data_IF_751593331830
#
_entry.id   IF_751593331830
#
_cell.length_a   1.000
_cell.length_b   1.000
_cell.length_c   1.000
_cell.angle_alpha   90.00
_cell.angle_beta   90.00
_cell.angle_gamma   90.00
#
_symmetry.space_group_name_H-M   'P 1'
#
loop_
_entity.id
_entity.type
_entity.pdbx_description
1 polymer ?
#
# COMPACT_ATOMS: atom_id res chain seq x y z
N UNK A 1 11.20 3.86 -3.97
CA UNK A 1 10.36 4.30 -4.80
C UNK A 1 9.68 6.32 -4.65
N UNK A 2 9.71 6.50 -6.07
CA UNK A 2 9.76 8.17 -6.11
C UNK A 2 9.10 8.77 -5.59
N UNK A 3 7.86 8.52 -5.16
CA UNK A 3 6.37 8.60 -4.91
C UNK A 3 6.42 8.37 -3.18
N UNK A 4 7.10 7.40 -2.58
CA UNK A 4 7.19 7.51 -1.20
C UNK A 4 8.38 8.28 -0.62
N UNK A 5 9.18 8.63 -1.39
CA UNK A 5 10.66 9.07 -1.49
C UNK A 5 11.98 8.38 -0.59
N UNK A 6 11.15 6.95 -0.44
CA UNK A 6 12.16 6.27 -0.03
C UNK A 6 11.56 4.73 0.05
N UNK A 7 12.95 3.88 0.32
CA UNK A 7 12.02 2.28 0.14
C UNK A 7 11.82 1.92 1.36
N UNK A 8 10.79 1.08 1.73
CA UNK A 8 10.37 0.60 3.21
C UNK A 8 9.55 -0.19 3.05
N UNK A 9 9.25 -1.45 3.90
CA UNK A 9 8.38 -2.87 3.82
C UNK A 9 6.79 -2.29 3.93
N UNK A 10 6.38 -1.10 4.45
CA UNK A 10 5.18 -0.22 4.00
C UNK A 10 5.11 -0.14 2.97
N UNK A 11 5.82 0.68 1.82
CA UNK A 11 6.04 1.42 0.56
C UNK A 11 5.81 -0.25 -0.49
N UNK A 12 6.64 -1.26 0.06
CA UNK A 12 6.08 -2.79 -0.62
C UNK A 12 5.34 -3.35 -0.48
N UNK A 13 4.29 -3.10 0.50
CA UNK A 13 3.06 -3.64 1.32
C UNK A 13 2.46 -3.05 -0.18
N UNK A 14 1.95 -1.16 0.24
CA UNK A 14 0.96 -1.02 -0.62
C UNK A 14 0.93 -1.32 -1.97
N UNK A 15 2.36 -1.56 -2.48
CA UNK A 15 2.16 -2.06 -4.10
C UNK A 15 1.52 -3.33 -4.36
N UNK A 16 1.93 -4.35 -3.15
CA UNK A 16 1.34 -5.90 -2.82
C UNK A 16 -0.12 -5.89 -3.31
N UNK A 17 -1.05 -4.88 -2.02
CA UNK A 17 -1.92 -4.45 -1.58
C UNK A 17 -2.77 -4.26 -2.90
N UNK A 18 -2.33 -3.13 -3.75
CA UNK A 18 -3.16 -2.98 -4.99
C UNK A 18 -3.06 -4.26 -5.77
N UNK A 19 -1.24 -4.75 -6.09
CA UNK A 19 -1.78 -6.16 -7.37
C UNK A 19 -2.48 -7.21 -6.58
N UNK A 20 -2.63 -7.84 -5.31
CA UNK A 20 -3.19 -8.72 -5.13
C UNK A 20 -5.05 -8.38 -4.94
N UNK A 21 -5.07 -7.28 -5.06
CA UNK A 21 -6.62 -6.87 -4.78
C UNK A 21 -6.99 -6.16 -6.00
N UNK A 22 -6.30 -5.37 -7.50
CA UNK A 22 -6.71 -5.48 -8.56
C UNK A 22 -6.82 -7.13 -9.67
N UNK A 23 -5.82 -8.13 -9.15
CA UNK A 23 -5.78 -9.52 -9.80
C UNK A 23 -6.72 -9.90 -8.99
N UNK A 24 -7.48 -10.00 -7.30
CA UNK A 24 -8.52 -10.72 -7.90
C UNK A 24 -9.65 -10.16 -7.66
N UNK A 25 -10.18 -8.78 -7.97
CA UNK A 25 -11.00 -7.98 -8.41
C UNK A 25 -11.54 -7.61 -10.04
N UNK A 26 -10.30 -8.55 -10.77
CA UNK A 26 -10.50 -8.14 -12.59
C UNK A 26 -9.86 -9.63 -12.73
N UNK A 27 -10.47 -10.96 -12.05
CA UNK A 27 -9.53 -12.33 -12.49
C UNK A 27 -9.26 -12.34 -14.03
N UNK A 28 -10.88 -11.82 -14.93
CA UNK A 28 -10.16 -12.33 -16.16
C UNK A 28 -10.61 -10.85 -17.99
N UNK A 29 -9.92 -9.59 -16.91
CA UNK A 29 -9.88 -8.68 -17.35
C UNK A 29 -8.76 -7.62 -17.02
N UNK A 30 -8.65 -6.38 -17.24
CA UNK A 30 -7.18 -5.09 -17.26
C UNK A 30 -8.65 -4.67 -16.51
N UNK A 31 -8.24 -3.74 -15.10
CA UNK A 31 -8.95 -3.08 -14.36
C UNK A 31 -9.07 -1.31 -15.16
N UNK A 32 -9.88 -1.49 -15.10
CA UNK A 32 -10.67 -0.33 -15.09
C UNK A 32 -10.48 1.29 -14.26
N UNK A 33 -9.29 2.16 -14.65
CA UNK A 33 -9.53 3.03 -12.92
C UNK A 33 -10.16 3.78 -12.63
N UNK A 34 -10.98 4.10 -13.46
CA UNK A 34 -12.61 4.97 -13.49
C UNK A 34 -13.28 4.57 -12.36
N UNK A 35 -13.10 3.53 -12.94
CA UNK A 35 -14.58 1.29 -11.60
C UNK A 35 -14.29 1.34 -10.53
N UNK A 36 -13.36 2.26 -9.95
CA UNK A 36 -12.31 1.30 -9.10
C UNK A 36 -12.32 2.30 -7.61
N UNK A 37 -12.94 1.93 -6.79
CA UNK A 37 -12.76 2.72 -5.57
C UNK A 37 -11.96 2.06 -4.27
N UNK A 38 -11.41 2.73 -3.65
CA UNK A 38 -10.54 2.58 -3.00
C UNK A 38 -11.15 2.76 -1.44
N UNK A 39 -10.96 2.11 -0.89
CA UNK A 39 -11.56 2.21 1.08
C UNK A 39 -10.15 1.65 1.62
N UNK A 40 -9.24 2.75 2.66
CA UNK A 40 -8.64 2.47 3.64
C UNK A 40 -9.37 3.03 5.00
N UNK A 41 -9.17 1.15 5.91
CA UNK A 41 -9.63 1.43 7.08
C UNK A 41 -9.32 2.08 8.20
N UNK A 42 -8.07 3.09 8.03
CA UNK A 42 -7.86 4.26 8.13
C UNK A 42 -8.02 5.69 8.24
N UNK A 43 -7.51 6.47 9.00
CA UNK A 43 -7.35 7.94 8.45
C UNK A 43 -6.67 8.28 7.66
N UNK A 44 -6.92 9.46 7.20
CA UNK A 44 -5.72 10.05 6.02
C UNK A 44 -4.46 10.53 6.81
N UNK A 45 -5.02 10.57 8.18
CA UNK A 45 -3.39 11.52 8.75
C UNK A 45 -2.65 10.34 9.15
N UNK A 46 -3.17 8.95 9.43
CA UNK A 46 -2.22 8.04 9.89
C UNK A 46 -0.72 8.01 9.65
N UNK A 47 0.06 7.64 9.95
CA UNK A 47 1.45 7.89 9.22
C UNK A 47 1.66 6.52 8.00
N UNK A 48 0.38 5.17 8.37
CA UNK A 48 0.70 4.13 7.73
C UNK A 48 0.27 4.17 6.51
N UNK A 49 -1.65 5.09 6.82
CA UNK A 49 -2.60 4.67 5.98
C UNK A 49 -2.04 5.91 5.08
N UNK A 50 -1.79 7.00 5.38
CA UNK A 50 -1.54 7.98 4.75
C UNK A 50 -0.21 7.99 3.55
N UNK A 51 0.79 7.15 3.93
CA UNK A 51 2.20 6.93 3.04
C UNK A 51 1.32 5.35 2.06
N UNK A 52 0.40 4.73 2.49
CA UNK A 52 0.10 3.48 1.60
C UNK A 52 -0.85 3.99 0.42
N UNK A 53 -1.79 4.66 0.58
CA UNK A 53 -3.07 5.37 0.14
C UNK A 53 -2.62 6.28 -1.30
N UNK A 54 -1.09 6.99 -0.67
CA UNK A 54 -0.98 7.70 -1.67
C UNK A 54 -0.14 6.62 -2.52
N UNK A 55 0.57 6.05 -2.24
CA UNK A 55 0.76 5.07 -3.42
C UNK A 55 0.15 4.35 -4.18
N UNK A 56 -1.03 3.53 -3.44
CA UNK A 56 -1.97 2.79 -3.99
C UNK A 56 -2.86 4.00 -5.04
N UNK A 57 -3.37 5.10 -4.68
CA UNK A 57 -3.45 6.07 -5.44
C UNK A 57 -3.03 6.63 -6.75
N UNK A 58 -1.64 6.59 -6.77
CA UNK A 58 -0.97 6.39 -7.84
C UNK A 58 -0.69 5.17 -9.04
N UNK A 59 -1.33 4.15 -8.12
CA UNK A 59 -1.47 3.32 -9.03
C UNK A 59 -3.09 2.91 -9.96
N UNK A 60 -3.41 2.78 -8.92
CA UNK A 60 -5.31 2.77 -9.51
C UNK A 60 -5.51 4.16 -9.70
N UNK A 61 -5.15 5.50 -10.02
CA UNK A 61 -5.64 6.68 -9.63
C UNK A 61 -6.95 7.25 -9.22
N UNK A 62 -7.64 6.05 -8.02
CA UNK A 62 -8.29 6.52 -7.57
C UNK A 62 -7.52 7.98 -6.36
N UNK A 63 -8.33 8.81 -5.87
CA UNK A 63 -8.26 9.69 -5.24
C UNK A 63 -9.46 10.57 -4.59
N UNK A 64 -9.42 11.48 -3.24
CA UNK A 64 -10.13 12.02 -2.82
C UNK A 64 -10.95 13.14 -3.60
N UNK A 65 -10.56 14.54 -2.99
CA UNK A 65 -10.93 15.83 -3.10
C UNK A 65 -9.98 16.41 -4.86
N UNK A 66 -8.32 15.59 -4.76
CA UNK A 66 -7.84 16.47 -5.89
C UNK A 66 -7.62 15.58 -7.45
N UNK A 67 -8.46 15.10 -7.08
CA UNK A 67 -8.84 13.96 -8.36
C UNK A 67 -9.04 14.58 -9.74
N UNK A 68 -8.50 13.93 -11.20
CA UNK A 68 -9.20 14.30 -12.35
C UNK A 68 -11.25 14.42 -12.21
N UNK A 69 -11.57 14.94 -11.96
CA UNK A 69 -13.60 15.29 -12.31
C UNK A 69 -13.83 14.37 -13.38
N UNK A 70 -13.36 14.05 -14.26
CA UNK A 70 -13.80 13.34 -15.75
C UNK A 70 -13.90 14.42 -16.56
N UNK A 71 -14.69 14.01 -17.94
CA UNK A 71 -14.80 14.65 -19.28
C UNK A 71 -16.58 14.54 -18.69
N UNK A 72 -16.82 15.38 -19.93
CA UNK A 72 -18.79 15.67 -19.82
C UNK A 72 -19.17 13.95 -19.29
N UNK A 73 -19.99 14.32 -18.75
CA UNK A 73 -20.80 13.18 -17.91
C UNK A 73 -20.19 12.80 -16.69
N UNK A 74 -18.93 13.14 -16.35
CA UNK A 74 -18.05 12.47 -15.57
C UNK A 74 -16.85 11.32 -16.12
N UNK A 75 -17.15 11.28 -17.29
CA UNK A 75 -16.78 9.88 -17.93
C UNK A 75 -15.24 9.73 -17.18
N UNK A 76 -14.24 8.97 -17.07
CA UNK A 76 -13.24 8.50 -16.49
C UNK A 76 -12.68 9.28 -15.37
N UNK A 77 -14.03 10.13 -14.56
CA UNK A 77 -13.54 10.64 -13.11
C UNK A 77 -12.91 9.75 -12.51
N UNK A 78 -11.60 9.81 -11.22
CA UNK A 78 -11.42 9.60 -10.36
C UNK A 78 -11.35 10.14 -9.05
N UNK A 79 -11.48 11.62 -8.87
CA UNK A 79 -11.79 12.06 -7.81
C UNK A 79 -12.80 11.41 -7.10
N UNK A 80 -13.08 11.46 -5.81
CA UNK A 80 -14.06 11.01 -4.89
C UNK A 80 -14.12 9.09 -4.94
N UNK A 81 -12.94 8.90 -5.11
CA UNK A 81 -12.56 7.29 -5.55
C UNK A 81 -11.98 6.56 -4.20
N UNK A 82 -11.41 7.53 -3.21
CA UNK A 82 -10.30 7.05 -2.52
C UNK A 82 -11.31 7.44 -1.20
N UNK A 83 -11.68 6.70 -0.32
CA UNK A 83 -12.22 6.79 0.89
C UNK A 83 -11.33 6.63 2.26
N UNK A 84 -11.65 7.11 3.19
CA UNK A 84 -10.45 6.87 4.39
C UNK A 84 -12.17 6.97 5.26
N UNK A 85 -11.63 5.82 6.54
CA UNK A 85 -12.25 5.31 7.71
C UNK A 85 -14.25 5.30 7.72
N UNK A 86 -13.80 4.38 6.47
CA UNK A 86 -15.42 3.80 5.93
C UNK A 86 -15.76 2.66 6.25
N UNK A 87 -15.02 1.83 7.10
CA UNK A 87 -14.88 0.44 7.81
C UNK A 87 -14.06 0.32 9.04
N UNK A 88 -14.65 -0.80 9.82
CA UNK A 88 -13.85 -1.05 10.95
C UNK A 88 -12.61 -2.47 10.65
N UNK A 89 -11.92 -2.39 10.62
CA UNK A 89 -10.97 -4.10 10.32
C UNK A 89 -11.38 -4.46 11.07
N UNK A 90 -11.21 -6.31 11.23
CA UNK A 90 -11.03 -6.89 12.12
C UNK A 90 -9.66 -7.29 12.81
N UNK A 91 -8.88 -6.92 12.46
CA UNK A 91 -7.48 -6.81 12.75
C UNK A 91 -6.91 -5.19 12.84
N UNK A 92 -5.67 -5.07 13.77
CA UNK A 92 -4.76 -3.70 13.84
C UNK A 92 -3.34 -3.37 12.25
N UNK A 93 -3.56 -4.78 11.50
CA UNK A 93 -3.11 -5.02 10.52
C UNK A 93 -3.42 -3.60 9.30
N UNK A 94 -2.55 -3.07 8.75
CA UNK A 94 -3.05 -2.49 7.57
C UNK A 94 -3.95 -3.04 6.55
N UNK A 95 -5.09 -2.47 6.31
CA UNK A 95 -6.54 -3.10 5.46
C UNK A 95 -7.19 -2.56 4.37
N UNK A 96 -7.40 -2.49 3.42
CA UNK A 96 -7.82 -1.74 2.27
C UNK A 96 -8.93 -2.76 1.32
N UNK A 97 -9.57 -2.05 1.15
CA UNK A 97 -10.84 -2.52 -0.10
C UNK A 97 -10.90 -1.91 -1.51
N UNK A 98 -11.29 -2.96 -2.07
CA UNK A 98 -10.97 -2.43 -3.61
C UNK A 98 -13.07 -2.87 -4.46
N UNK A 99 -13.59 -2.13 -4.53
CA UNK A 99 -14.55 -1.91 -5.21
C UNK A 99 -14.98 -1.74 -6.57
N UNK A 100 -15.71 -2.36 -6.93
CA UNK A 100 -16.18 -2.05 -8.47
C UNK A 100 -17.41 -1.03 -8.47
N UNK A 101 -17.07 -0.09 -8.90
CA UNK A 101 -18.78 0.83 -9.38
C UNK A 101 -19.79 0.59 -9.87
N UNK A 102 -19.26 -0.59 -10.80
CA UNK A 102 -20.40 -0.87 -11.88
C UNK A 102 -20.99 -2.22 -11.03
N UNK A 103 -20.20 -3.05 -10.70
CA UNK A 103 -20.79 -4.22 -10.03
C UNK A 103 -21.46 -4.35 -8.20
N UNK A 104 -20.36 -3.30 -7.68
CA UNK A 104 -20.32 -3.65 -6.62
C UNK A 104 -19.40 -4.66 -5.98
N UNK A 105 -18.65 -5.37 -6.35
CA UNK A 105 -17.66 -6.63 -6.37
C UNK A 105 -16.81 -5.37 -5.30
N UNK A 106 -16.33 -6.14 -4.19
CA UNK A 106 -15.53 -5.63 -3.12
C UNK A 106 -14.47 -7.02 -2.89
N UNK A 107 -13.39 -6.28 -3.01
CA UNK A 107 -11.86 -7.74 -2.61
C UNK A 107 -11.68 -5.99 -1.14
N UNK A 108 -10.91 -7.55 -0.21
CA UNK A 108 -10.69 -6.64 1.13
C UNK A 108 -9.05 -7.64 0.97
N UNK A 109 -8.01 -6.99 1.31
CA UNK A 109 -6.49 -7.15 1.27
C UNK A 109 -5.78 -6.91 2.97
N UNK A 110 -5.62 -7.47 3.24
CA UNK A 110 -4.67 -7.11 4.69
C UNK A 110 -3.46 -7.91 4.64
N UNK A 111 -2.69 -7.16 4.87
CA UNK A 111 -1.23 -6.74 5.04
C UNK A 111 -0.64 -7.35 6.50
N UNK A 112 -0.64 -8.11 6.56
CA UNK A 112 0.37 -8.84 7.71
C UNK A 112 1.43 -8.47 8.10
N UNK A 113 1.58 -6.91 8.54
CA UNK A 113 3.12 -5.91 8.86
C UNK A 113 3.91 -6.66 9.98
N UNK A 114 3.32 -7.08 10.92
CA UNK A 114 3.66 -8.12 11.92
C UNK A 114 4.50 -8.92 11.72
N UNK A 115 4.24 -9.62 10.60
CA UNK A 115 5.13 -10.76 10.35
C UNK A 115 6.16 -10.60 9.37
N UNK A 116 6.53 -9.30 8.86
CA UNK A 116 7.57 -9.49 7.94
C UNK A 116 8.92 -9.46 9.07
N UNK A 117 9.94 -10.50 8.80
CA UNK A 117 11.04 -10.10 9.60
C UNK A 117 12.10 -8.98 10.18
N UNK A 118 12.04 -9.11 11.13
CA UNK A 118 12.88 -8.36 11.86
C UNK A 118 14.31 -7.20 10.99
N UNK A 119 15.13 -8.54 10.31
CA UNK A 119 15.93 -7.95 9.36
C UNK A 119 17.53 -7.97 10.15
N UNK A 120 17.66 -8.71 11.44
CA UNK A 120 18.24 -9.27 12.49
C UNK A 120 19.17 -7.80 12.60
N UNK A 121 20.26 -8.29 13.41
CA UNK A 121 20.64 -7.10 13.91
C UNK A 121 21.28 -5.59 13.52
N UNK A 122 21.71 -6.27 12.22
CA UNK A 122 22.34 -4.88 10.90
C UNK A 122 21.01 -3.77 11.08
N UNK A 123 20.13 -4.00 11.70
CA UNK A 123 18.87 -2.84 11.51
C UNK A 123 18.82 -1.94 12.88
N UNK A 124 20.02 -2.23 13.71
CA UNK A 124 20.13 -1.64 14.84
C UNK A 124 21.08 -0.67 14.70
N UNK A 125 22.02 -0.39 13.36
CA UNK A 125 22.78 0.13 13.01
C UNK A 125 22.27 1.61 12.83
N UNK A 126 20.82 2.09 12.41
CA UNK A 126 19.91 3.08 12.58
C UNK A 126 20.11 4.44 12.62
N UNK A 127 20.31 4.19 14.10
CA UNK A 127 20.55 5.48 15.59
C UNK A 127 22.19 5.62 14.53
N UNK A 128 23.00 5.12 14.60
CA UNK A 128 24.11 5.56 14.80
C UNK A 128 24.73 6.30 12.89
N UNK A 129 23.44 5.68 12.44
CA UNK A 129 23.39 6.31 10.56
C UNK A 129 22.62 7.73 11.07
N UNK A 130 21.47 7.84 12.09
CA UNK A 130 21.30 9.03 11.70
C UNK A 130 21.78 10.05 12.67
N UNK A 131 22.71 9.68 13.83
CA UNK A 131 23.31 10.72 14.10
C UNK A 131 25.17 10.84 13.67
N UNK A 132 24.73 10.33 12.49
CA UNK A 132 26.54 10.11 11.92
C UNK A 132 27.57 9.31 12.11
N UNK A 133 27.44 8.71 13.32
CA UNK A 133 28.18 7.95 14.13
C UNK A 133 28.74 6.53 13.31
N UNK A 134 28.04 6.33 12.40
CA UNK A 134 28.06 4.74 11.69
C UNK A 134 28.98 5.22 10.70
N UNK A 135 29.77 3.58 10.89
CA UNK A 135 31.07 2.90 9.60
C UNK A 135 30.21 3.15 8.77
N UNK A 136 31.09 3.37 7.27
CA UNK A 136 30.70 2.86 5.89
C UNK A 136 29.88 1.84 5.85
N UNK A 137 30.81 0.02 6.73
CA UNK A 137 30.39 -0.81 7.14
C UNK A 137 28.98 -0.93 7.70
N UNK A 138 28.46 -0.13 8.78
CA UNK A 138 27.50 -0.30 9.16
C UNK A 138 26.39 0.10 8.29
N UNK A 139 26.57 1.29 7.64
CA UNK A 139 25.49 1.82 6.71
C UNK A 139 25.32 0.50 5.55
N UNK A 140 26.28 -0.08 4.65
CA UNK A 140 26.21 -1.11 4.18
C UNK A 140 25.50 -1.89 4.43
N UNK A 141 25.76 -2.42 5.82
CA UNK A 141 24.88 -3.61 6.55
C UNK A 141 23.60 -3.19 7.19
N UNK A 142 23.17 -2.05 7.71
CA UNK A 142 21.65 -1.69 7.26
C UNK A 142 21.17 -1.82 5.88
N UNK A 143 22.54 -0.95 5.40
CA UNK A 143 21.41 -1.08 3.50
C UNK A 143 20.42 -2.51 3.13
N UNK A 144 21.53 -3.48 3.13
CA UNK A 144 21.63 -5.10 3.08
C UNK A 144 20.24 -5.39 3.31
N UNK A 145 20.14 -5.43 4.62
CA UNK A 145 19.18 -5.86 5.49
C UNK A 145 17.69 -5.18 5.51
N UNK A 146 18.03 -3.85 5.16
CA UNK A 146 16.92 -3.20 5.19
C UNK A 146 16.21 -3.22 3.91
N UNK A 147 16.82 -3.38 2.49
CA UNK A 147 16.59 -4.15 1.22
C UNK A 147 15.96 -5.55 1.37
N UNK A 148 16.64 -6.42 2.30
CA UNK A 148 16.55 -8.02 1.91
C UNK A 148 14.72 -7.60 2.87
N UNK A 149 14.28 -6.85 3.70
CA UNK A 149 12.93 -6.64 4.29
C UNK A 149 12.14 -6.42 3.34
N UNK A 150 12.14 -5.54 2.52
CA UNK A 150 11.64 -4.74 1.57
C UNK A 150 11.37 -5.83 0.13
N UNK A 151 12.38 -7.07 -0.33
CA UNK A 151 11.99 -8.20 -0.92
C UNK A 151 11.91 -9.17 -0.63
N UNK A 152 11.42 -9.65 0.71
CA UNK A 152 10.35 -10.39 1.30
C UNK A 152 9.12 -9.83 1.13
N UNK A 153 8.87 -8.68 1.02
CA UNK A 153 7.48 -7.87 1.36
C UNK A 153 6.79 -8.04 0.11
N UNK A 154 8.05 -8.06 -1.11
CA UNK A 154 7.27 -7.98 -2.50
C UNK A 154 7.17 -9.19 -3.60
N UNK A 155 7.79 -10.71 -2.67
CA UNK A 155 8.05 -11.80 -3.35
C UNK A 155 7.06 -12.83 -2.76
N UNK A 156 6.79 -12.42 -1.14
CA UNK A 156 6.17 -13.66 -0.15
C UNK A 156 4.19 -12.97 -0.07
N UNK A 157 4.15 -13.93 -0.55
CA UNK A 157 2.58 -13.86 -0.91
C UNK A 157 1.93 -14.43 0.97
N UNK A 158 2.01 -14.91 1.36
CA UNK A 158 2.05 -15.45 2.83
C UNK A 158 1.67 -14.09 3.35
N UNK A 159 2.15 -12.74 3.24
CA UNK A 159 2.24 -11.89 4.24
C UNK A 159 0.57 -10.87 3.69
N UNK A 160 -0.08 -11.32 3.34
CA UNK A 160 -1.64 -11.10 2.63
C UNK A 160 -2.18 -11.93 2.37
N UNK A 161 -3.57 -11.76 3.18
CA UNK A 161 -5.06 -12.13 3.31
C UNK A 161 -5.70 -11.30 2.27
N UNK A 162 -6.59 -11.96 1.17
CA UNK A 162 -7.73 -11.92 0.21
C UNK A 162 -8.64 -11.97 0.19
N UNK A 163 -9.70 -11.23 0.22
CA UNK A 163 -11.00 -11.85 0.16
C UNK A 163 -12.02 -10.95 -0.14
N UNK A 164 -12.62 -11.82 -0.75
CA UNK A 164 -14.28 -11.08 -1.22
C UNK A 164 -15.07 -11.00 0.27
N UNK A 165 -15.81 -9.55 0.32
CA UNK A 165 -16.94 -9.12 1.29
C UNK A 165 -18.44 -8.41 0.57
#
# INVERSE_FOLDING_TARGET
MKEAGHSCPTASGAYRIVQLGLDALYPDSYPVRSEIEVQAAGPRDDATYGVMSRIISYVTGATDDDGFSGLAGGYGGRRDLLRFDVFDPDTAEPTFRFRRTDTGETIEVIYHVSDVPDGGPAIGNLQGILDGSASDQQREAFADAWHRRVQVVLSDGSLFTVEAV
#
